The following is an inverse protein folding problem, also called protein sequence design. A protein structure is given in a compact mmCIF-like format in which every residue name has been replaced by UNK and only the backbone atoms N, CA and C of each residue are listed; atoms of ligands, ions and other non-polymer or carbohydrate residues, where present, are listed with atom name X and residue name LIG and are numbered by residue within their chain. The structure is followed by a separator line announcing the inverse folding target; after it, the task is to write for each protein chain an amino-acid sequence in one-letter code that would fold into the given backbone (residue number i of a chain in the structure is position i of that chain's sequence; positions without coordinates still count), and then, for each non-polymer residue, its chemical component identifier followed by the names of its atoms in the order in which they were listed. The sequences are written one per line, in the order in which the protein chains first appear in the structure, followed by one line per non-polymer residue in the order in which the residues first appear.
data_IF_477656098178
#
_entry.id   IF_477656098178
#
_cell.length_a   1.000
_cell.length_b   1.000
_cell.length_c   1.000
_cell.angle_alpha   90.00
_cell.angle_beta   90.00
_cell.angle_gamma   90.00
#
_symmetry.space_group_name_H-M   'P 1'
#
loop_
_entity.id
_entity.type
_entity.pdbx_description
1 polymer ?
#
# COMPACT_ATOMS: atom_id res chain seq x y z
N UNK A 1 38.22 19.65 15.05
CA UNK A 1 38.61 18.25 13.51
C UNK A 1 37.39 17.60 13.94
N UNK A 2 36.29 17.94 12.93
CA UNK A 2 35.40 16.71 12.82
C UNK A 2 35.09 15.55 12.25
N UNK A 3 36.05 14.73 12.86
CA UNK A 3 37.02 13.30 12.06
C UNK A 3 35.10 12.79 11.53
N UNK A 4 35.36 12.47 10.05
CA UNK A 4 34.45 11.49 9.55
C UNK A 4 32.54 12.04 9.25
N UNK A 5 32.50 12.69 7.86
CA UNK A 5 30.81 13.04 7.84
C UNK A 5 29.89 11.29 7.53
N UNK A 6 31.01 10.15 7.75
CA UNK A 6 30.10 8.82 7.93
C UNK A 6 29.94 8.35 8.94
N UNK A 7 29.66 8.96 10.34
CA UNK A 7 29.69 8.86 11.32
C UNK A 7 28.41 9.43 11.96
N UNK A 8 27.36 10.22 10.64
CA UNK A 8 26.30 10.35 11.45
C UNK A 8 24.77 9.63 10.89
N UNK A 9 25.29 8.25 10.49
CA UNK A 9 24.11 7.12 10.34
C UNK A 9 23.79 6.72 11.67
N UNK A 10 22.50 7.24 11.31
CA UNK A 10 21.20 6.29 11.95
C UNK A 10 21.02 4.99 11.94
N UNK A 11 21.30 4.46 13.01
CA UNK A 11 21.26 2.53 13.44
C UNK A 11 20.62 2.04 12.05
N UNK A 12 20.46 1.11 11.12
CA UNK A 12 19.62 0.81 10.56
C UNK A 12 18.71 0.39 10.84
N UNK A 13 18.07 0.38 12.09
CA UNK A 13 17.06 -0.24 13.01
C UNK A 13 16.05 1.03 12.85
N UNK A 14 16.58 1.93 13.41
CA UNK A 14 15.60 3.20 14.22
C UNK A 14 15.29 3.82 12.71
N UNK A 15 16.19 3.57 11.16
CA UNK A 15 15.46 4.20 10.08
C UNK A 15 14.30 3.50 9.71
N UNK A 16 14.53 2.36 10.15
CA UNK A 16 13.17 1.00 9.97
C UNK A 16 12.05 1.35 10.32
N UNK A 17 12.28 1.89 11.40
CA UNK A 17 11.03 1.92 12.48
C UNK A 17 10.30 3.21 12.12
N UNK A 18 11.42 4.50 12.24
CA UNK A 18 10.69 5.33 11.38
C UNK A 18 9.88 5.58 10.32
N UNK A 19 10.64 4.15 8.81
CA UNK A 19 9.93 4.53 7.94
C UNK A 19 8.87 3.61 7.42
N UNK A 20 8.37 2.11 8.42
CA UNK A 20 7.81 1.36 8.63
C UNK A 20 6.39 2.10 8.83
N UNK A 21 5.99 3.01 9.91
CA UNK A 21 4.52 4.06 9.61
C UNK A 21 4.05 4.30 8.49
N UNK A 22 5.26 5.01 7.43
CA UNK A 22 5.02 5.68 6.15
C UNK A 22 4.58 4.59 5.08
N UNK A 23 5.57 3.06 5.12
CA UNK A 23 5.39 1.99 3.96
C UNK A 23 3.71 1.66 4.29
N UNK A 24 3.67 0.99 5.36
CA UNK A 24 2.32 0.39 5.78
C UNK A 24 1.08 1.35 5.64
N UNK A 25 1.35 2.34 5.71
CA UNK A 25 -0.10 3.85 5.21
C UNK A 25 -0.31 4.12 3.62
N UNK A 26 0.92 3.99 2.85
CA UNK A 26 0.73 3.97 1.46
C UNK A 26 0.24 2.76 1.15
N UNK A 27 0.54 1.48 1.50
CA UNK A 27 0.27 0.20 1.18
C UNK A 27 -1.23 0.43 1.75
N UNK A 28 -1.90 0.33 2.24
CA UNK A 28 -2.88 0.38 3.01
C UNK A 28 -3.74 1.13 2.23
N UNK A 29 -3.29 2.66 2.11
CA UNK A 29 -4.05 3.32 1.16
C UNK A 29 -4.41 2.90 -0.24
N UNK A 30 -3.37 2.35 -0.63
CA UNK A 30 -3.35 1.60 -2.46
C UNK A 30 -4.44 0.77 -2.10
N UNK A 31 -4.53 -0.21 -1.68
CA UNK A 31 -5.31 -1.47 -1.31
C UNK A 31 -6.92 -0.91 -1.06
N UNK A 32 -6.86 -0.11 -0.39
CA UNK A 32 -7.91 0.80 -0.03
C UNK A 32 -8.39 0.95 -0.97
N UNK A 33 -7.98 1.90 -1.78
CA UNK A 33 -8.51 2.32 -3.29
C UNK A 33 -8.96 1.51 -4.20
N UNK A 34 -8.85 0.10 -4.14
CA UNK A 34 -9.19 -0.59 -5.39
C UNK A 34 -10.30 -1.39 -4.39
N UNK A 35 -10.28 -1.70 -3.19
CA UNK A 35 -11.51 -2.05 -2.37
C UNK A 35 -12.44 -1.40 -2.27
N UNK A 36 -12.12 0.16 -2.74
CA UNK A 36 -13.70 0.96 -3.29
C UNK A 36 -13.96 1.43 -4.13
N UNK A 37 -13.06 0.57 -5.19
CA UNK A 37 -13.25 0.32 -6.51
C UNK A 37 -14.14 -0.69 -6.78
N UNK A 38 -13.75 -2.28 -6.33
CA UNK A 38 -14.51 -3.22 -6.33
C UNK A 38 -16.38 -2.72 -5.43
N UNK A 39 -15.91 -1.88 -4.56
CA UNK A 39 -17.29 -1.72 -3.80
C UNK A 39 -17.80 -0.41 -4.95
N UNK A 40 -17.39 -0.03 -5.59
CA UNK A 40 -18.26 1.28 -6.04
C UNK A 40 -18.79 0.11 -8.11
N UNK A 41 -18.12 -1.03 -8.03
CA UNK A 41 -18.32 -1.87 -9.42
C UNK A 41 -19.74 -2.71 -8.79
N UNK A 42 -19.68 -2.69 -7.38
CA UNK A 42 -20.24 -3.94 -7.09
C UNK A 42 -21.87 -3.13 -7.04
N UNK A 43 -21.67 -2.43 -6.03
CA UNK A 43 -22.99 -1.11 -6.37
C UNK A 43 -23.30 -1.06 -7.34
N UNK A 44 -22.68 -0.71 -8.35
CA UNK A 44 -23.58 -0.20 -9.99
C UNK A 44 -24.12 -1.55 -10.63
N UNK A 45 -23.07 -3.21 -10.26
CA UNK A 45 -23.81 -4.64 -10.89
C UNK A 45 -24.85 -4.82 -10.13
N UNK A 46 -24.94 -4.98 -8.57
CA UNK A 46 -25.80 -5.58 -7.93
C UNK A 46 -26.58 -4.51 -6.66
N UNK A 47 -27.47 -3.05 -7.68
CA UNK A 47 -27.92 -2.31 -6.82
C UNK A 47 -29.18 -2.50 -5.86
N UNK A 48 -29.52 -3.58 -6.24
CA UNK A 48 -30.99 -3.99 -5.76
C UNK A 48 -30.77 -4.59 -3.70
N UNK A 49 -29.50 -5.04 -3.48
CA UNK A 49 -29.22 -5.43 -2.34
C UNK A 49 -28.03 -4.63 -1.58
N UNK A 50 -27.68 -4.25 -2.05
CA UNK A 50 -26.15 -2.98 -1.77
C UNK A 50 -26.72 -2.04 -0.91
N UNK A 51 -28.04 -1.59 -0.77
CA UNK A 51 -28.36 -0.52 0.61
C UNK A 51 -28.30 -0.99 1.70
N UNK A 52 -28.23 -2.44 2.16
CA UNK A 52 -27.79 -2.79 3.24
C UNK A 52 -26.23 -3.03 3.63
N UNK A 53 -25.61 -3.52 2.76
CA UNK A 53 -24.28 -4.16 3.29
C UNK A 53 -23.55 -3.14 3.08
N UNK A 54 -23.68 -2.04 2.49
CA UNK A 54 -22.52 -0.97 1.97
C UNK A 54 -21.45 -0.63 3.55
N UNK A 55 -22.22 -0.40 4.61
CA UNK A 55 -21.22 0.08 5.31
C UNK A 55 -20.35 -0.87 6.31
N UNK A 56 -20.48 -2.22 6.06
CA UNK A 56 -20.45 -3.33 6.78
C UNK A 56 -19.14 -3.92 5.78
N UNK A 57 -19.16 -3.84 4.89
CA UNK A 57 -18.40 -4.14 3.98
C UNK A 57 -17.02 -3.16 3.65
N UNK A 58 -17.26 -1.61 4.14
CA UNK A 58 -16.18 -0.55 3.87
C UNK A 58 -15.41 -0.57 5.22
N UNK A 59 -15.98 -1.04 6.12
CA UNK A 59 -15.16 -1.68 7.07
C UNK A 59 -14.49 -2.52 7.46
N UNK A 60 -15.09 -3.81 7.13
CA UNK A 60 -14.44 -5.06 6.80
C UNK A 60 -12.88 -4.85 5.36
N UNK A 61 -13.76 -4.49 4.95
CA UNK A 61 -12.03 -3.75 3.78
C UNK A 61 -10.97 -3.25 4.41
N UNK A 62 -11.43 -1.93 4.93
CA UNK A 62 -10.57 -1.38 5.80
C UNK A 62 -9.97 -2.02 7.11
N UNK A 63 -10.31 -2.88 7.38
CA UNK A 63 -9.79 -4.07 8.55
C UNK A 63 -8.78 -4.64 7.89
N UNK A 64 -9.21 -5.62 6.74
CA UNK A 64 -8.54 -6.39 6.04
C UNK A 64 -7.40 -5.63 5.24
N UNK A 65 -7.66 -4.21 4.81
CA UNK A 65 -6.00 -3.73 4.17
C UNK A 65 -4.76 -3.42 5.29
N UNK A 66 -5.26 -2.96 6.49
CA UNK A 66 -4.54 -2.97 7.67
C UNK A 66 -3.69 -4.26 7.90
N UNK A 67 -4.04 -5.06 8.27
CA UNK A 67 -3.50 -6.42 8.39
C UNK A 67 -2.52 -7.19 7.11
N UNK A 68 -3.45 -7.10 6.65
CA UNK A 68 -2.31 -7.30 4.92
C UNK A 68 -1.31 -6.46 4.86
N UNK A 69 -1.29 -5.21 4.96
CA UNK A 69 0.15 -4.51 4.97
C UNK A 69 0.65 -4.76 6.71
N UNK A 70 0.54 -4.46 7.32
CA UNK A 70 1.34 -5.04 8.34
C UNK A 70 1.98 -6.33 8.26
N UNK A 71 1.31 -7.81 7.51
CA UNK A 71 1.94 -8.81 7.37
C UNK A 71 2.84 -8.85 6.17
N UNK A 72 2.85 -7.99 4.93
CA UNK A 72 3.93 -7.81 3.76
C UNK A 72 4.75 -6.68 4.72
N UNK A 73 4.81 -6.04 5.52
CA UNK A 73 6.01 -5.64 6.10
C UNK A 73 6.92 -6.62 7.00
N UNK A 74 5.91 -7.13 7.73
CA UNK A 74 6.88 -8.00 8.56
C UNK A 74 7.23 -9.10 7.65
N UNK A 75 6.67 -9.56 6.76
CA UNK A 75 7.55 -10.40 5.35
C UNK A 75 8.66 -9.72 4.93
N UNK A 76 8.81 -8.16 4.95
CA UNK A 76 10.21 -7.94 4.10
C UNK A 76 10.71 -7.83 5.31
N UNK A 77 10.75 -7.59 6.62
CA UNK A 77 11.67 -7.70 7.69
C UNK A 77 12.50 -8.86 7.89
N UNK A 78 11.83 -10.08 8.08
CA UNK A 78 11.99 -11.21 8.61
C UNK A 78 13.52 -11.59 8.67
N UNK A 79 13.92 -10.69 7.82
CA UNK A 79 15.57 -11.05 6.93
C UNK A 79 16.29 -9.90 7.22
N UNK A 80 15.66 -9.24 7.55
CA UNK A 80 16.53 -7.93 7.29
C UNK A 80 17.95 -7.75 8.73
N UNK A 81 19.03 -7.95 7.84
CA UNK A 81 20.99 -7.37 8.69
C UNK A 81 20.74 -6.46 9.26
N UNK A 82 20.42 -6.36 10.44
CA UNK A 82 20.19 -4.80 11.42
C UNK A 82 21.48 -4.49 11.64
N UNK A 83 22.47 -5.20 11.38
CA UNK A 83 23.88 -4.98 11.40
C UNK A 83 24.54 -4.66 10.71
N UNK A 84 24.35 -4.21 9.14
CA UNK A 84 25.52 -3.66 8.12
C UNK A 84 25.10 -1.89 8.31
N UNK A 85 25.74 -1.02 8.47
CA UNK A 85 26.13 0.15 8.33
C UNK A 85 25.69 0.69 6.52
N UNK A 86 24.19 1.23 6.80
CA UNK A 86 23.98 2.08 5.35
C UNK A 86 23.87 3.54 5.42
N UNK A 87 24.83 3.28 4.30
CA UNK A 87 24.89 5.31 4.24
C UNK A 87 23.65 6.22 3.96
N UNK A 88 22.48 5.37 3.60
CA UNK A 88 20.79 5.83 3.54
C UNK A 88 19.97 5.16 4.00
N UNK A 89 18.97 5.96 4.52
CA UNK A 89 17.75 5.46 5.25
C UNK A 89 16.66 4.97 4.49
N UNK A 90 17.23 3.48 4.11
CA UNK A 90 16.00 2.53 2.96
C UNK A 90 15.60 1.54 3.73
N UNK A 91 14.50 0.95 3.28
CA UNK A 91 14.02 -0.01 3.70
C UNK A 91 14.36 -0.91 2.41
N UNK A 92 15.05 -0.71 1.59
CA UNK A 92 15.76 -1.93 0.32
C UNK A 92 16.90 -1.66 0.41
N UNK A 93 17.35 -2.90 1.84
CA UNK A 93 18.67 -3.56 2.31
C UNK A 93 19.06 -4.35 1.05
N UNK A 94 20.43 -4.76 0.88
CA UNK A 94 20.81 -5.62 -0.12
C UNK A 94 20.07 -7.09 -0.18
N UNK A 95 19.80 -7.38 0.87
CA UNK A 95 18.91 -8.54 1.30
C UNK A 95 17.16 -8.15 1.14
N UNK A 96 16.48 -7.33 1.49
CA UNK A 96 15.55 -7.20 1.01
C UNK A 96 14.64 -6.48 -0.39
N UNK A 97 15.99 -6.22 -0.74
CA UNK A 97 15.58 -5.46 -2.23
C UNK A 97 14.83 -5.92 -3.31
N UNK A 98 14.84 -7.66 -3.57
CA UNK A 98 14.20 -8.14 -4.23
C UNK A 98 12.50 -8.25 -3.74
N UNK A 99 12.74 -8.48 -2.84
CA UNK A 99 10.98 -8.63 -1.70
C UNK A 99 11.01 -7.00 -1.87
N UNK A 100 10.89 -5.99 -1.58
CA UNK A 100 10.79 -4.34 -1.75
C UNK A 100 10.63 -4.29 -3.19
N UNK A 101 11.01 -4.76 -4.12
CA UNK A 101 11.15 -4.19 -5.88
C UNK A 101 9.88 -4.76 -6.42
N UNK A 102 9.46 -6.81 -5.67
CA UNK A 102 8.80 -6.76 -6.19
C UNK A 102 7.35 -6.46 -5.61
N UNK A 103 7.16 -5.91 -4.20
CA UNK A 103 5.76 -5.33 -3.65
C UNK A 103 5.66 -3.90 -4.05
N UNK A 104 6.67 -3.33 -4.81
CA UNK A 104 6.88 -1.92 -5.47
C UNK A 104 5.92 -2.41 -6.98
N UNK A 105 6.50 -2.75 -7.39
CA UNK A 105 5.91 -3.16 -8.55
C UNK A 105 4.28 -3.92 -8.78
N UNK A 106 4.06 -4.24 -7.80
CA UNK A 106 2.57 -4.72 -7.45
C UNK A 106 1.89 -3.54 -7.51
N UNK A 107 2.66 -2.78 -6.50
CA UNK A 107 1.87 -1.93 -6.09
C UNK A 107 0.83 -0.96 -7.18
N UNK A 108 2.49 -1.22 -7.63
CA UNK A 108 2.01 0.17 -9.25
C UNK A 108 0.82 -0.39 -10.13
N UNK A 109 1.19 -1.80 -10.67
CA UNK A 109 0.18 -2.28 -11.05
C UNK A 109 -1.19 -2.22 -10.80
N UNK A 110 -1.19 -2.45 -9.19
CA UNK A 110 -2.59 -2.04 -8.69
C UNK A 110 -2.91 -0.77 -8.82
N UNK A 111 -2.35 0.08 -8.51
CA UNK A 111 -2.96 1.88 -8.84
C UNK A 111 -2.78 1.89 -10.01
N UNK A 112 -2.21 1.65 -10.99
CA UNK A 112 -2.86 1.70 -12.63
C UNK A 112 -4.42 1.07 -12.82
N UNK A 113 -4.28 -0.20 -12.13
CA UNK A 113 -5.72 -0.75 -12.48
C UNK A 113 -6.81 -0.11 -11.83
N UNK A 114 -6.38 0.60 -10.56
CA UNK A 114 -7.33 1.43 -10.02
C UNK A 114 -7.40 2.59 -10.66
N UNK A 115 -6.63 3.36 -10.83
CA UNK A 115 -6.73 4.41 -12.09
C UNK A 115 -7.51 3.76 -13.55
N UNK A 116 -7.33 3.20 -14.19
CA UNK A 116 -7.76 2.77 -15.30
C UNK A 116 -9.84 2.49 -14.66
N UNK A 117 -9.66 1.49 -13.80
CA UNK A 117 -11.15 1.48 -12.98
C UNK A 117 -11.99 2.53 -12.67
N UNK A 118 -11.56 3.40 -12.05
CA UNK A 118 -12.40 4.55 -11.38
C UNK A 118 -12.54 5.23 -12.71
N UNK A 119 -11.86 5.66 -13.86
CA UNK A 119 -12.15 6.18 -14.97
C UNK A 119 -12.88 5.64 -15.98
N UNK A 120 -13.29 4.47 -15.87
CA UNK A 120 -13.74 3.39 -16.55
C UNK A 120 -15.40 3.74 -15.59
N UNK A 121 -15.61 3.53 -14.58
CA UNK A 121 -16.58 3.63 -13.86
C UNK A 121 -17.49 5.49 -14.17
N UNK A 122 -16.62 6.11 -13.91
CA UNK A 122 -16.67 7.58 -14.35
C UNK A 122 -17.18 7.74 -16.00
N UNK A 123 -17.18 7.13 -16.56
CA UNK A 123 -17.19 7.45 -18.19
C UNK A 123 -18.85 6.40 -18.36
N UNK A 124 -18.95 5.35 -17.29
CA UNK A 124 -20.26 4.68 -17.20
C UNK A 124 -21.29 5.56 -16.82
N UNK A 125 -20.87 6.16 -15.48
CA UNK A 125 -22.11 6.91 -14.67
C UNK A 125 -22.14 7.87 -15.78
N UNK A 126 -21.40 8.99 -16.89
CA UNK A 126 -21.30 9.93 -17.29
C UNK A 126 -22.25 9.94 -18.43
N UNK A 127 -22.19 8.51 -19.13
CA UNK A 127 -22.97 7.91 -20.39
C UNK A 127 -24.29 7.85 -19.54
N UNK A 128 -24.77 6.94 -18.73
CA UNK A 128 -25.90 6.55 -18.19
C UNK A 128 -26.76 7.76 -17.49
N UNK A 129 -26.16 8.66 -17.05
CA UNK A 129 -26.80 10.20 -16.22
C UNK A 129 -27.01 10.83 -17.61
N UNK A 130 -26.26 10.67 -19.00
CA UNK A 130 -27.32 11.20 -20.10
C UNK A 130 -27.99 10.92 -20.47
N UNK A 131 -28.72 9.50 -20.46
CA UNK A 131 -29.78 8.64 -21.11
C UNK A 131 -31.26 8.87 -20.00
#
# INVERSE_FOLDING_TARGET
MISDPCEVGLPSSLCIYLRAPTNICMMSFSLFQLMSLLERLLALWKHRNYSYYGPTFGYASAGLCIFVSIGVLLWQLENADFHDKQTYCSIATVYTRDRTEKVCFTMCGINMATLLGLTAVFLFNKVARKR
#
